data_IF_156558918876
#
_entry.id   IF_156558918876
#
_cell.length_a   1.000
_cell.length_b   1.000
_cell.length_c   1.000
_cell.angle_alpha   90.00
_cell.angle_beta   90.00
_cell.angle_gamma   90.00
#
_symmetry.space_group_name_H-M   'P 1'
#
loop_
_entity.id
_entity.type
_entity.pdbx_description
1 polymer ?
#
# COMPACT_ATOMS: atom_id res chain seq x y z
N UNK A 1 -6.85 5.25 12.51
CA UNK A 1 -7.24 5.54 10.80
C UNK A 1 -6.21 7.04 10.54
N UNK A 2 -5.46 7.15 9.49
CA UNK A 2 -4.70 8.23 9.21
C UNK A 2 -5.82 9.62 9.48
N UNK A 3 -4.80 10.71 9.49
CA UNK A 3 -5.17 12.07 9.10
C UNK A 3 -5.54 12.20 7.81
N UNK A 4 -6.89 12.57 7.37
CA UNK A 4 -7.35 12.96 5.73
C UNK A 4 -6.92 14.23 5.73
N UNK A 5 -7.05 14.73 4.33
CA UNK A 5 -6.77 16.25 4.14
C UNK A 5 -8.47 16.96 3.72
N UNK A 6 -8.75 18.02 3.41
CA UNK A 6 -9.92 18.42 3.17
C UNK A 6 -10.34 17.37 1.66
N UNK A 7 -11.42 16.98 1.57
CA UNK A 7 -12.24 16.29 0.74
C UNK A 7 -10.86 14.72 -0.02
N UNK A 8 -10.09 14.28 0.97
CA UNK A 8 -9.79 13.39 1.17
C UNK A 8 -10.54 12.20 1.25
N UNK A 9 -10.74 11.04 0.57
CA UNK A 9 -11.99 10.04 1.35
C UNK A 9 -10.71 8.87 1.03
N UNK A 10 -11.04 7.70 2.28
CA UNK A 10 -10.53 6.23 2.61
C UNK A 10 -11.69 5.83 0.90
N UNK A 11 -10.91 5.11 0.06
CA UNK A 11 -11.14 4.06 -0.74
C UNK A 11 -10.85 3.04 -0.81
N UNK A 12 -10.20 2.16 0.34
CA UNK A 12 -9.79 0.52 0.00
C UNK A 12 -9.02 0.87 1.93
N UNK A 13 -9.16 0.23 2.73
CA UNK A 13 -8.38 -0.15 3.46
C UNK A 13 -7.92 -1.83 3.98
N UNK A 14 -6.62 -1.88 4.40
CA UNK A 14 -6.25 -3.07 4.00
C UNK A 14 -4.92 -3.33 4.89
N UNK A 15 -5.57 -4.08 6.16
CA UNK A 15 -4.68 -4.68 7.47
C UNK A 15 -3.33 -5.55 6.88
N UNK A 16 -2.14 -6.31 7.82
CA UNK A 16 -1.50 -6.52 7.54
C UNK A 16 -0.86 -6.61 6.24
N UNK A 17 -0.58 -5.70 5.47
CA UNK A 17 0.33 -6.03 4.26
C UNK A 17 1.56 -5.60 4.43
N UNK A 18 2.48 -6.25 3.72
CA UNK A 18 3.77 -6.34 3.98
C UNK A 18 4.59 -5.75 2.67
N UNK A 19 5.42 -4.55 3.33
CA UNK A 19 6.51 -3.54 2.84
C UNK A 19 7.62 -3.32 2.95
N UNK A 20 8.36 -3.90 2.05
CA UNK A 20 10.12 -3.86 2.66
C UNK A 20 10.18 -5.05 3.71
N UNK A 21 9.55 -5.71 3.89
CA UNK A 21 9.15 -6.59 5.10
C UNK A 21 8.87 -6.57 6.24
N UNK A 22 8.23 -5.03 6.67
CA UNK A 22 7.63 -4.68 7.44
C UNK A 22 6.16 -4.73 7.80
N UNK A 23 5.38 -5.11 8.52
CA UNK A 23 3.70 -5.23 8.17
C UNK A 23 3.07 -3.92 8.24
N UNK A 24 2.21 -3.22 7.97
CA UNK A 24 1.36 -2.07 8.21
C UNK A 24 0.38 -2.23 7.94
N UNK A 25 -0.99 -1.33 8.04
CA UNK A 25 -2.42 -1.09 7.95
C UNK A 25 -2.09 -0.17 6.49
N UNK A 26 -2.56 -0.90 5.25
CA UNK A 26 -2.28 0.09 4.16
C UNK A 26 -4.06 0.57 4.13
N UNK A 27 -3.79 1.94 3.80
CA UNK A 27 -5.30 3.18 3.15
C UNK A 27 -5.30 3.23 1.78
N UNK A 28 -5.90 3.27 0.53
CA UNK A 28 -5.62 3.48 -0.22
C UNK A 28 -6.67 5.12 -0.50
N UNK A 29 -6.44 5.40 -0.57
CA UNK A 29 -7.19 7.02 -0.78
C UNK A 29 -7.51 7.68 -1.91
N UNK A 30 -8.28 8.64 -2.54
CA UNK A 30 -8.38 9.59 -3.86
C UNK A 30 -6.87 10.19 -3.92
N UNK A 31 -6.08 10.51 -3.35
CA UNK A 31 -5.08 11.43 -3.00
C UNK A 31 -3.97 10.43 -2.73
N UNK A 32 -3.63 9.87 -1.86
CA UNK A 32 -2.12 9.05 -2.11
C UNK A 32 -2.62 7.53 -0.72
N UNK A 33 -1.41 6.84 -1.20
CA UNK A 33 -1.37 5.73 -0.10
C UNK A 33 -0.51 5.78 0.75
N UNK A 34 -1.39 5.03 2.20
CA UNK A 34 -0.59 5.50 3.57
C UNK A 34 -0.93 4.08 4.37
N UNK A 35 0.50 4.05 4.52
CA UNK A 35 1.14 2.78 4.83
C UNK A 35 1.28 3.20 6.96
N UNK A 36 0.59 2.34 7.25
CA UNK A 36 0.25 2.99 9.10
C UNK A 36 1.08 1.80 10.15
N UNK A 37 1.84 1.92 10.89
CA UNK A 37 2.88 0.80 11.55
C UNK A 37 2.21 0.17 11.93
N UNK A 38 2.12 -0.51 12.57
CA UNK A 38 1.19 -1.22 14.01
C UNK A 38 2.02 -1.24 15.40
N UNK A 39 2.20 -0.25 15.99
CA UNK A 39 3.04 -0.51 17.03
C UNK A 39 3.24 0.56 17.94
N UNK A 40 2.88 0.18 19.13
CA UNK A 40 2.59 0.19 20.50
C UNK A 40 2.88 1.99 20.69
N UNK A 41 1.90 2.89 21.27
CA UNK A 41 1.95 4.60 20.99
C UNK A 41 3.10 5.29 21.45
N UNK A 42 4.07 4.94 21.69
CA UNK A 42 5.62 5.31 22.04
C UNK A 42 6.38 5.91 21.23
N UNK A 43 6.08 5.57 20.08
CA UNK A 43 7.11 5.76 18.61
C UNK A 43 6.20 6.53 18.04
N UNK A 44 6.33 7.77 18.05
CA UNK A 44 5.86 8.52 16.86
C UNK A 44 5.29 7.68 14.97
N UNK A 45 3.89 7.43 15.12
CA UNK A 45 3.53 6.89 14.30
C UNK A 45 3.80 7.26 12.32
N UNK A 46 5.06 6.16 12.01
CA UNK A 46 5.54 6.04 11.44
C UNK A 46 5.32 6.05 10.05
N UNK A 47 4.30 6.63 9.66
CA UNK A 47 3.72 6.61 8.48
C UNK A 47 4.03 7.37 6.89
N UNK A 48 3.87 5.78 6.31
CA UNK A 48 4.57 6.06 4.69
C UNK A 48 3.67 6.72 4.12
N UNK A 49 3.64 7.77 3.27
CA UNK A 49 2.83 8.17 2.54
C UNK A 49 3.47 8.03 0.95
N UNK A 50 2.95 8.17 0.27
CA UNK A 50 2.98 8.06 -1.54
C UNK A 50 1.53 8.73 -2.19
N UNK A 51 2.05 9.73 -2.76
CA UNK A 51 0.83 10.07 -3.50
C UNK A 51 0.72 9.72 -4.89
N UNK A 52 -0.61 9.67 -5.06
CA UNK A 52 -1.28 8.22 -5.83
C UNK A 52 -0.82 8.75 -7.95
N UNK A 53 -1.05 10.31 -7.75
CA UNK A 53 -0.24 11.00 -9.21
C UNK A 53 1.14 10.56 -9.48
N UNK A 54 1.59 10.18 -8.30
CA UNK A 54 3.50 9.19 -8.46
C UNK A 54 3.45 7.71 -9.32
N UNK A 55 2.50 7.20 -8.90
CA UNK A 55 2.42 5.89 -8.89
C UNK A 55 1.97 5.82 -10.69
N UNK A 56 2.86 5.26 -11.56
CA UNK A 56 3.34 5.35 -13.29
C UNK A 56 3.00 3.75 -13.45
N UNK A 57 3.41 2.87 -12.81
CA UNK A 57 2.81 1.08 -12.86
C UNK A 57 2.16 1.08 -11.73
N UNK A 58 1.37 -0.50 -11.89
CA UNK A 58 0.82 -1.05 -11.08
C UNK A 58 0.56 -2.44 -11.22
N UNK A 59 1.55 -3.31 -11.33
CA UNK A 59 1.21 -4.90 -12.06
C UNK A 59 0.80 -5.77 -10.32
N UNK A 60 -0.72 -6.24 -10.55
CA UNK A 60 -0.76 -7.13 -9.76
C UNK A 60 -0.06 -8.47 -10.45
N UNK A 61 0.70 -9.16 -9.47
CA UNK A 61 1.33 -10.29 -9.27
C UNK A 61 1.14 -11.58 -8.11
N UNK A 62 1.99 -12.66 -8.37
CA UNK A 62 2.10 -13.62 -7.52
C UNK A 62 3.35 -13.77 -6.98
N UNK A 63 4.28 -13.78 -5.63
CA UNK A 63 5.51 -13.79 -5.26
C UNK A 63 5.27 -15.65 -5.17
N UNK A 64 6.81 -15.77 -4.77
CA UNK A 64 7.18 -17.60 -5.18
C UNK A 64 6.22 -18.50 -4.14
N UNK A 65 5.55 -18.02 -2.95
CA UNK A 65 5.08 -18.68 -2.39
C UNK A 65 3.53 -18.45 -2.58
N UNK A 66 2.80 -17.95 -3.76
CA UNK A 66 1.66 -17.67 -4.16
C UNK A 66 1.20 -16.57 -3.37
N UNK A 67 1.56 -15.93 -2.66
CA UNK A 67 1.12 -14.70 -1.97
C UNK A 67 0.72 -13.51 -3.21
N UNK A 68 -0.91 -12.99 -3.14
CA UNK A 68 -0.55 -11.84 -3.84
C UNK A 68 -0.38 -10.33 -3.35
N UNK A 69 0.80 -9.74 -4.64
CA UNK A 69 1.47 -8.94 -4.61
C UNK A 69 0.91 -7.71 -5.89
N UNK A 70 1.04 -6.21 -5.00
CA UNK A 70 1.12 -5.19 -6.10
C UNK A 70 2.81 -4.88 -6.40
N UNK A 71 3.24 -4.96 -7.13
CA UNK A 71 4.47 -4.04 -7.80
C UNK A 71 4.31 -2.59 -8.58
N UNK A 72 4.36 -1.76 -8.04
CA UNK A 72 3.97 -0.27 -7.98
C UNK A 72 5.37 0.55 -8.36
N UNK A 73 5.29 0.89 -9.24
CA UNK A 73 6.16 1.79 -10.15
C UNK A 73 6.19 3.39 -9.58
N UNK A 74 6.97 3.73 -8.90
CA UNK A 74 6.43 5.17 -7.84
C UNK A 74 7.78 5.81 -8.47
N UNK A 75 7.37 7.09 -9.46
CA UNK A 75 8.16 8.06 -10.13
C UNK A 75 8.72 9.36 -9.11
N UNK A 76 10.03 9.13 -8.64
CA UNK A 76 10.69 10.04 -8.05
C UNK A 76 10.62 11.27 -8.11
N UNK A 77 10.61 12.79 -7.19
CA UNK A 77 10.44 13.58 -8.16
C UNK A 77 12.14 14.40 -8.53
N UNK A 78 13.12 13.54 -8.52
CA UNK A 78 14.11 13.43 -9.52
C UNK A 78 13.72 13.07 -11.08
N UNK A 79 12.98 11.96 -11.06
CA UNK A 79 12.70 11.76 -12.57
C UNK A 79 12.92 10.13 -12.23
N UNK A 80 13.63 9.88 -11.11
CA UNK A 80 14.09 8.40 -11.31
C UNK A 80 12.42 7.63 -10.81
N UNK A 81 12.69 6.37 -11.47
CA UNK A 81 11.81 5.00 -10.76
C UNK A 81 12.27 4.16 -9.58
N UNK A 82 11.16 4.52 -8.62
CA UNK A 82 11.49 3.98 -7.13
C UNK A 82 10.48 2.26 -7.85
N UNK A 83 10.44 0.98 -7.15
CA UNK A 83 9.90 -0.01 -6.98
C UNK A 83 9.68 0.28 -5.71
N UNK A 84 8.08 -0.29 -5.57
CA UNK A 84 7.30 -0.87 -4.02
C UNK A 84 6.68 -1.83 -4.36
N UNK A 85 6.64 -2.88 -3.52
CA UNK A 85 6.30 -4.03 -3.77
C UNK A 85 5.02 -3.73 -2.05
N UNK A 86 3.97 -4.32 -2.10
CA UNK A 86 2.92 -4.33 -1.73
C UNK A 86 2.34 -5.85 -1.67
N UNK A 87 2.43 -6.79 -0.60
CA UNK A 87 2.45 -8.24 -0.02
C UNK A 87 1.27 -7.80 1.09
N UNK A 88 0.15 -8.95 0.22
CA UNK A 88 -1.21 -9.31 0.61
C UNK A 88 -0.74 -10.64 1.43
N UNK A 89 -0.21 -10.78 2.84
CA UNK A 89 -0.30 -11.98 3.58
C UNK A 89 -1.49 -12.33 4.04
N UNK A 90 -1.56 -13.28 4.24
CA UNK A 90 -2.71 -13.87 5.59
C UNK A 90 -1.88 -14.82 6.17
N UNK A 91 -1.95 -15.55 7.74
CA UNK A 91 -1.64 -16.68 7.99
C UNK A 91 -2.60 -17.86 7.18
N UNK A 92 -3.24 -17.66 6.93
CA UNK A 92 -4.83 -18.96 6.87
C UNK A 92 -5.33 -18.47 4.97
N UNK A 93 -5.05 -17.65 3.88
CA UNK A 93 -5.03 -17.54 3.16
C UNK A 93 -4.49 -16.86 2.01
N UNK A 94 -5.26 -16.44 0.68
CA UNK A 94 -4.51 -15.75 -0.12
C UNK A 94 -5.60 -14.27 -0.43
N UNK A 95 -5.05 -13.40 -0.49
CA UNK A 95 -5.88 -12.07 -0.39
C UNK A 95 -6.09 -11.39 -1.77
N UNK A 96 -6.36 -12.37 -3.33
CA UNK A 96 -6.40 -12.07 -4.72
C UNK A 96 -7.55 -10.82 -4.87
N UNK A 97 -8.56 -11.09 -4.47
CA UNK A 97 -9.76 -10.20 -4.05
C UNK A 97 -9.45 -8.94 -3.69
N UNK A 98 -8.80 -8.99 -2.56
CA UNK A 98 -8.41 -7.69 -2.44
C UNK A 98 -7.23 -7.06 -3.13
N UNK A 99 -6.44 -7.19 -3.31
CA UNK A 99 -5.69 -7.14 -3.89
C UNK A 99 -6.01 -6.72 -5.33
N UNK A 100 -6.76 -7.55 -6.52
CA UNK A 100 -7.17 -7.02 -7.72
C UNK A 100 -8.44 -5.48 -7.45
N UNK A 101 -9.37 -5.51 -6.45
CA UNK A 101 -10.27 -4.35 -5.58
C UNK A 101 -8.96 -2.97 -5.64
N UNK A 102 -7.64 -3.38 -4.99
CA UNK A 102 -6.64 -1.85 -5.10
C UNK A 102 -6.62 -1.82 -6.89
N UNK A 103 -6.21 -2.57 -7.49
CA UNK A 103 -5.78 -2.19 -8.46
C UNK A 103 -7.29 -1.24 -9.37
N UNK A 104 -8.47 -2.17 -9.08
CA UNK A 104 -9.53 -1.21 -9.90
C UNK A 104 -9.92 0.38 -9.20
N UNK A 105 -9.20 0.44 -8.44
CA UNK A 105 -9.39 1.91 -7.41
C UNK A 105 -7.84 2.57 -7.58
N UNK A 106 -6.56 2.39 -7.75
CA UNK A 106 -5.95 3.17 -8.84
C UNK A 106 -5.62 3.85 -10.28
#
# INVERSE_FOLDING_TARGET
MPAMSPGEEILKTSPDVTVKNTLFDAFLTNKRIIFAKKTDDLYAKKELVFPVNLVRKYDPASDQSGTPIIDLGIQKPDGSMGELILKFSQNNGYRYAERDEWIDLL
#
